data_IF_203633489569
#
_entry.id   IF_203633489569
#
_cell.length_a   1.000
_cell.length_b   1.000
_cell.length_c   1.000
_cell.angle_alpha   90.00
_cell.angle_beta   90.00
_cell.angle_gamma   90.00
#
_symmetry.space_group_name_H-M   'P 1'
#
loop_
_entity.id
_entity.type
_entity.pdbx_description
1 polymer ?
#
# COMPACT_ATOMS: atom_id res chain seq x y z
N UNK A 1 -7.78 -17.33 -4.71
CA UNK A 1 -6.92 -17.03 -4.10
C UNK A 1 -6.07 -16.11 -4.90
N UNK A 2 -5.40 -14.96 -3.87
CA UNK A 2 -4.77 -13.73 -4.32
C UNK A 2 -3.34 -14.67 -4.94
N UNK A 3 -2.90 -14.49 -5.77
CA UNK A 3 -1.66 -15.32 -6.14
C UNK A 3 -0.29 -14.73 -5.41
N UNK A 4 0.59 -15.53 -4.42
CA UNK A 4 1.67 -14.90 -3.92
C UNK A 4 2.93 -13.85 -4.41
N UNK A 5 2.53 -13.04 -4.90
CA UNK A 5 3.08 -11.60 -5.95
C UNK A 5 3.76 -11.01 -5.23
N UNK A 6 5.27 -11.47 -4.94
CA UNK A 6 6.31 -10.73 -4.51
C UNK A 6 6.30 -10.60 -2.93
N UNK A 7 5.95 -11.39 -2.03
CA UNK A 7 5.91 -11.79 -0.62
C UNK A 7 7.76 -11.38 -0.38
N UNK A 8 8.25 -11.17 -0.77
CA UNK A 8 9.91 -10.92 -0.46
C UNK A 8 10.47 -10.04 -0.57
N UNK A 9 9.54 -9.21 -2.07
CA UNK A 9 10.13 -7.85 -1.73
C UNK A 9 8.84 -6.79 -1.48
N UNK A 10 7.54 -7.44 -0.69
CA UNK A 10 6.62 -6.30 -0.40
C UNK A 10 6.81 -5.28 -0.03
N UNK A 11 7.90 -5.45 1.85
CA UNK A 11 7.98 -4.28 2.44
C UNK A 11 8.70 -3.07 1.70
N UNK A 12 10.01 -3.39 0.46
CA UNK A 12 10.38 -2.24 -0.35
C UNK A 12 9.55 -1.65 -1.21
N UNK A 13 8.67 -2.98 -1.74
CA UNK A 13 7.31 -2.51 -2.96
C UNK A 13 6.89 -1.60 -1.84
N UNK A 14 5.66 -1.79 -0.97
CA UNK A 14 4.91 -0.76 0.21
C UNK A 14 5.76 0.88 0.07
N UNK A 15 7.14 0.79 0.83
CA UNK A 15 7.56 1.96 0.92
C UNK A 15 7.81 2.53 -0.16
N UNK A 16 8.38 1.99 -1.43
CA UNK A 16 8.72 2.91 -2.89
C UNK A 16 7.16 3.30 -3.53
N UNK A 17 5.79 2.19 -3.13
CA UNK A 17 4.54 3.01 -3.65
C UNK A 17 4.05 4.09 -2.90
N UNK A 18 4.72 4.33 -1.46
CA UNK A 18 3.80 5.04 -0.83
C UNK A 18 5.22 6.40 -0.87
N UNK A 19 6.26 6.35 -0.91
CA UNK A 19 6.90 7.47 -1.60
C UNK A 19 6.59 8.14 -2.41
N UNK A 20 6.15 7.17 -3.86
CA UNK A 20 5.42 7.69 -5.10
C UNK A 20 4.28 8.59 -4.84
N UNK A 21 3.06 8.24 -3.70
CA UNK A 21 1.90 8.56 -3.34
C UNK A 21 2.38 9.76 -2.51
N UNK A 22 3.59 9.82 -2.00
CA UNK A 22 3.80 11.33 -1.37
C UNK A 22 4.30 12.29 -2.35
N UNK A 23 4.97 11.88 -3.11
CA UNK A 23 5.19 12.95 -4.22
C UNK A 23 4.13 13.63 -5.38
N UNK A 24 3.36 12.88 -5.55
CA UNK A 24 2.37 12.78 -6.37
C UNK A 24 1.11 13.56 -5.23
N UNK A 25 1.36 14.06 -3.93
CA UNK A 25 0.33 15.12 -3.64
C UNK A 25 -0.81 13.73 -3.33
N UNK A 26 -1.06 12.41 -3.00
CA UNK A 26 -2.22 11.81 -2.83
C UNK A 26 -2.62 11.77 -1.12
N UNK A 27 -1.49 11.60 -0.72
CA UNK A 27 -1.82 12.34 1.27
C UNK A 27 -2.30 10.68 1.68
N UNK A 28 -2.80 10.73 3.03
CA UNK A 28 -3.16 9.23 3.61
C UNK A 28 -4.46 9.26 3.67
N UNK A 29 -4.56 7.81 3.64
CA UNK A 29 -6.33 7.53 3.47
C UNK A 29 -7.35 8.11 5.13
N UNK A 30 -8.22 9.21 4.29
CA UNK A 30 -8.98 9.33 5.37
C UNK A 30 -10.45 8.07 5.71
N UNK A 31 -10.71 7.41 5.41
CA UNK A 31 -11.55 6.37 5.10
C UNK A 31 -12.78 6.79 4.62
N UNK A 32 -13.01 7.40 4.04
CA UNK A 32 -14.19 7.99 3.15
C UNK A 32 -14.39 7.42 1.46
N UNK A 33 -13.88 6.85 1.70
CA UNK A 33 -14.24 5.83 0.14
C UNK A 33 -13.93 5.98 -0.89
N UNK A 34 -14.11 7.47 -1.49
CA UNK A 34 -13.84 8.60 -2.45
C UNK A 34 -12.87 7.75 -3.73
N UNK A 35 -11.52 6.81 -3.44
CA UNK A 35 -11.05 6.33 -4.11
C UNK A 35 -11.12 4.95 -4.70
N UNK A 36 -12.21 4.77 -4.02
CA UNK A 36 -12.95 3.17 -4.84
C UNK A 36 -14.03 3.61 -5.41
N UNK A 37 -14.59 5.24 -5.17
CA UNK A 37 -15.71 5.33 -6.03
C UNK A 37 -15.48 5.98 -7.29
N UNK A 38 -14.02 6.49 -7.27
CA UNK A 38 -13.63 7.41 -8.74
C UNK A 38 -12.68 6.29 -9.58
N UNK A 39 -12.13 5.55 -8.72
CA UNK A 39 -11.44 4.67 -9.44
C UNK A 39 -12.13 3.36 -10.61
N UNK A 40 -11.54 3.60 -11.89
CA UNK A 40 -12.54 3.04 -13.10
C UNK A 40 -12.78 1.64 -13.32
N UNK A 41 -11.30 1.52 -12.96
CA UNK A 41 -10.69 -0.17 -12.33
C UNK A 41 -11.86 -0.78 -10.88
N UNK A 42 -12.40 -0.16 -11.04
CA UNK A 42 -13.28 -0.65 -9.88
C UNK A 42 -12.27 -1.34 -8.49
N UNK A 43 -11.49 -0.91 -8.10
CA UNK A 43 -10.60 -1.47 -7.34
C UNK A 43 -11.28 -1.55 -5.70
N UNK A 44 -11.56 -2.25 -5.02
CA UNK A 44 -11.52 -2.18 -3.54
C UNK A 44 -10.54 -1.56 -2.96
N UNK A 45 -11.75 -0.68 -1.36
CA UNK A 45 -10.64 -0.36 -0.48
C UNK A 45 -10.02 -1.34 0.01
N UNK A 46 -10.26 -2.70 -0.03
CA UNK A 46 -9.34 -3.65 0.87
C UNK A 46 -7.77 -3.43 0.22
N UNK A 47 -7.69 -3.20 -1.16
CA UNK A 47 -6.42 -3.14 -1.55
C UNK A 47 -5.62 -2.38 -1.01
N UNK A 48 -6.32 -1.20 -0.59
CA UNK A 48 -5.49 -0.06 0.08
C UNK A 48 -5.60 -0.69 1.50
N UNK A 49 -6.13 -0.92 2.24
CA UNK A 49 -6.20 -1.47 3.51
C UNK A 49 -4.68 -2.31 3.52
N UNK A 50 -4.90 -3.41 2.86
CA UNK A 50 -3.96 -4.40 2.46
C UNK A 50 -2.37 -3.68 2.56
N UNK A 51 -2.36 -2.85 1.84
CA UNK A 51 -1.16 -1.58 1.68
C UNK A 51 -0.87 -1.18 2.96
N UNK A 52 -1.57 -0.31 3.33
CA UNK A 52 -1.16 0.44 4.60
C UNK A 52 -0.49 -0.84 5.84
N UNK A 53 -1.35 -1.95 6.12
CA UNK A 53 -1.32 -2.77 6.65
C UNK A 53 0.39 -3.18 6.72
N UNK A 54 0.82 -3.35 5.24
CA UNK A 54 2.01 -3.76 5.17
C UNK A 54 3.20 -2.93 5.14
N UNK A 55 2.64 -1.57 5.07
CA UNK A 55 3.71 -0.60 5.09
C UNK A 55 3.79 -0.39 6.42
N UNK A 56 2.45 -0.64 7.41
CA UNK A 56 3.12 -0.08 9.09
C UNK A 56 4.11 -1.37 9.11
N UNK A 57 3.52 -3.09 8.44
CA UNK A 57 4.55 -4.31 9.11
C UNK A 57 6.36 -3.62 8.52
N UNK A 58 5.89 -3.17 7.64
CA UNK A 58 7.48 -2.88 6.85
C UNK A 58 8.12 -1.67 7.83
N UNK A 59 7.37 -0.51 8.25
CA UNK A 59 8.02 -0.11 9.51
C UNK A 59 8.31 0.03 10.64
N UNK A 60 7.24 -0.97 11.34
CA UNK A 60 7.83 -2.00 12.93
C UNK A 60 8.53 -3.44 12.39
N UNK A 61 8.53 -3.81 11.50
CA UNK A 61 9.35 -5.14 11.03
C UNK A 61 10.55 -4.81 10.04
N UNK A 62 10.84 -3.76 10.05
CA UNK A 62 12.56 -3.31 9.46
C UNK A 62 13.19 -4.40 9.94
N UNK A 63 13.65 -5.56 9.06
CA UNK A 63 15.29 -6.31 9.34
C UNK A 63 15.77 -5.06 8.85
N UNK A 64 16.63 -4.90 9.92
CA UNK A 64 18.32 -4.43 9.85
C UNK A 64 18.71 -4.95 8.25
N UNK A 65 18.93 -3.90 7.19
CA UNK A 65 19.37 -4.64 6.17
C UNK A 65 20.72 -4.85 6.24
N UNK A 66 20.97 -6.29 6.36
CA UNK A 66 22.12 -7.02 6.15
C UNK A 66 23.18 -6.66 5.63
#
# INVERSE_FOLDING_TARGET
>A
ALLPQGQVETYERVQKMVARMDELGFGNCSNTYACMAECPKGISVTNIARMNRQFLAAKIAEPLKK
#
